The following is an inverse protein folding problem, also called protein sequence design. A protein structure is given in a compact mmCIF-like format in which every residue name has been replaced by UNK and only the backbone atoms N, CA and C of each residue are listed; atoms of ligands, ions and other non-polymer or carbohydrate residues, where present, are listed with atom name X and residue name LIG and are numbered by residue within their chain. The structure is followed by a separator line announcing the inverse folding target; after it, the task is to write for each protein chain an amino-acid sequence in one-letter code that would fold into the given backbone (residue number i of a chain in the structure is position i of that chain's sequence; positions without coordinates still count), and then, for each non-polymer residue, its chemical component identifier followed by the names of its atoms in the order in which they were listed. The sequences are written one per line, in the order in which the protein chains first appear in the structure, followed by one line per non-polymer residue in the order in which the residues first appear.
data_IF_963985567338
#
_entry.id   IF_963985567338
#
_cell.length_a   1.000
_cell.length_b   1.000
_cell.length_c   1.000
_cell.angle_alpha   90.00
_cell.angle_beta   90.00
_cell.angle_gamma   90.00
#
_symmetry.space_group_name_H-M   'P 1'
#
loop_
_entity.id
_entity.type
_entity.pdbx_description
1 polymer ?
#
# COMPACT_ATOMS: atom_id res chain seq x y z
N UNK A 1 37.67 -25.02 -7.97
CA UNK A 1 36.92 -24.43 -6.84
C UNK A 1 37.69 -23.42 -6.41
N UNK A 2 38.94 -23.05 -6.53
CA UNK A 2 39.43 -21.48 -6.39
C UNK A 2 39.00 -20.78 -7.35
N UNK A 3 38.75 -21.23 -8.55
CA UNK A 3 38.38 -20.40 -9.90
C UNK A 3 36.74 -19.64 -9.86
N UNK A 4 35.85 -20.40 -8.75
CA UNK A 4 34.53 -20.49 -9.39
C UNK A 4 34.21 -19.12 -7.59
N UNK A 5 35.43 -18.96 -6.90
CA UNK A 5 35.14 -18.46 -5.56
C UNK A 5 36.05 -17.26 -6.11
N UNK A 6 36.71 -16.91 -6.90
CA UNK A 6 37.41 -15.52 -7.54
C UNK A 6 36.21 -15.18 -8.51
N UNK A 7 35.12 -15.56 -9.24
CA UNK A 7 33.93 -15.22 -9.95
C UNK A 7 33.31 -15.43 -8.80
N UNK A 8 32.70 -15.89 -7.99
CA UNK A 8 31.62 -15.11 -6.91
C UNK A 8 31.85 -13.56 -6.09
N UNK A 9 33.38 -13.26 -5.56
CA UNK A 9 33.84 -12.50 -5.05
C UNK A 9 33.77 -11.07 -6.38
N UNK A 10 33.87 -11.86 -7.87
CA UNK A 10 33.73 -10.29 -8.81
C UNK A 10 32.13 -10.18 -8.94
N UNK A 11 31.68 -11.02 -8.88
CA UNK A 11 30.10 -10.90 -8.87
C UNK A 11 29.56 -9.53 -7.94
N UNK A 12 30.01 -10.31 -6.34
CA UNK A 12 30.08 -9.19 -5.08
C UNK A 12 30.47 -8.25 -5.43
N UNK A 13 31.65 -7.98 -5.79
CA UNK A 13 32.22 -6.91 -5.86
C UNK A 13 31.08 -5.74 -6.81
N UNK A 14 31.06 -6.42 -8.01
CA UNK A 14 30.15 -5.62 -9.07
C UNK A 14 28.59 -5.03 -9.34
N UNK A 15 27.63 -6.26 -8.25
CA UNK A 15 26.98 -6.03 -7.01
C UNK A 15 26.76 -4.70 -6.30
N UNK A 16 27.84 -4.53 -5.41
CA UNK A 16 28.16 -3.14 -3.89
C UNK A 16 28.52 -2.08 -5.23
N UNK A 17 29.90 -2.06 -6.16
CA UNK A 17 29.31 -1.29 -6.75
C UNK A 17 28.44 -0.31 -7.44
N UNK A 18 27.32 -1.38 -8.26
CA UNK A 18 26.37 -0.88 -8.78
C UNK A 18 24.97 -0.50 -7.99
N UNK A 19 25.13 -0.86 -6.73
CA UNK A 19 24.37 -0.21 -5.13
C UNK A 19 24.95 1.07 -4.93
N UNK A 20 26.22 0.84 -4.64
CA UNK A 20 27.00 2.48 -4.64
C UNK A 20 26.49 3.93 -5.38
N UNK A 21 26.67 3.45 -6.72
CA UNK A 21 26.46 4.17 -7.86
C UNK A 21 24.86 4.62 -8.15
N UNK A 22 24.13 3.64 -7.42
CA UNK A 22 22.74 4.04 -7.19
C UNK A 22 21.95 4.59 -5.80
N UNK A 23 22.60 4.79 -5.19
CA UNK A 23 22.82 5.38 -3.81
C UNK A 23 23.28 6.94 -4.40
N UNK A 24 24.35 7.04 -4.78
CA UNK A 24 24.61 8.32 -5.38
C UNK A 24 24.22 8.91 -6.29
N UNK A 25 23.66 8.50 -6.95
CA UNK A 25 22.39 9.14 -7.95
C UNK A 25 21.25 9.51 -6.95
N UNK A 26 20.81 9.01 -6.43
CA UNK A 26 19.86 8.72 -5.61
C UNK A 26 19.76 9.88 -4.84
N UNK A 27 21.45 10.20 -4.20
CA UNK A 27 21.76 11.88 -3.16
C UNK A 27 21.65 13.02 -4.01
N UNK A 28 22.46 12.77 -5.21
CA UNK A 28 22.82 13.49 -6.20
C UNK A 28 21.35 14.97 -6.72
N UNK A 29 20.34 13.74 -6.82
CA UNK A 29 18.60 14.30 -7.36
C UNK A 29 17.93 14.33 -5.94
N UNK A 30 18.07 14.02 -4.88
CA UNK A 30 17.82 14.71 -3.51
C UNK A 30 18.31 16.41 -3.33
N UNK A 31 19.53 16.29 -3.92
CA UNK A 31 20.31 17.82 -3.39
C UNK A 31 19.69 18.62 -4.52
N UNK A 32 19.33 18.19 -5.78
CA UNK A 32 18.97 19.46 -7.05
C UNK A 32 17.08 19.87 -6.42
N UNK A 33 17.16 20.80 -5.28
CA UNK A 33 15.46 21.34 -5.30
C UNK A 33 14.54 21.86 -6.08
N UNK A 34 14.91 21.32 -7.35
CA UNK A 34 13.54 21.22 -8.40
C UNK A 34 13.39 20.30 -8.83
N UNK A 35 11.91 19.80 -8.89
CA UNK A 35 11.65 18.23 -9.76
C UNK A 35 12.00 18.73 -10.66
N UNK A 36 12.64 17.47 -11.74
CA UNK A 36 13.12 16.99 -12.48
C UNK A 36 11.29 16.94 -13.82
N UNK A 37 10.39 17.30 -13.33
CA UNK A 37 9.25 17.96 -13.97
C UNK A 37 7.95 18.38 -13.17
N UNK A 38 7.24 18.61 -13.53
CA UNK A 38 5.93 19.14 -12.69
C UNK A 38 5.14 18.26 -12.28
N UNK A 39 4.22 18.18 -10.41
CA UNK A 39 3.96 16.71 -10.34
C UNK A 39 2.43 17.31 -10.78
N UNK A 40 1.49 16.47 -11.60
CA UNK A 40 0.02 16.35 -11.93
C UNK A 40 -0.36 15.68 -11.80
N UNK A 41 -1.75 16.05 -11.39
CA UNK A 41 -3.01 15.01 -10.99
C UNK A 41 -3.53 14.93 -12.75
N UNK A 42 -3.65 13.27 -12.69
CA UNK A 42 -3.46 12.44 -14.32
C UNK A 42 -4.82 12.29 -14.18
N UNK A 43 -5.87 11.99 -13.64
CA UNK A 43 -6.80 11.50 -13.18
C UNK A 43 -7.22 11.65 -10.98
N UNK A 44 -9.31 12.33 -11.95
CA UNK A 44 -10.04 12.67 -10.82
C UNK A 44 -11.22 11.48 -10.74
N UNK A 45 -11.38 10.75 -9.62
CA UNK A 45 -12.37 10.32 -9.14
C UNK A 45 -13.23 10.95 -7.85
N UNK A 46 -14.47 11.12 -8.48
CA UNK A 46 -15.41 11.68 -7.17
C UNK A 46 -16.76 10.47 -7.02
N UNK A 47 -16.48 10.27 -5.63
CA UNK A 47 -17.32 8.87 -5.13
C UNK A 47 -18.46 9.40 -3.73
N UNK A 48 -19.82 9.07 -4.02
CA UNK A 48 -20.59 9.34 -3.06
C UNK A 48 -19.54 9.45 -1.18
N UNK A 49 -19.70 9.72 -0.12
CA UNK A 49 -19.28 9.52 0.85
C UNK A 49 -19.68 7.89 0.95
N UNK A 50 -20.53 7.63 1.34
CA UNK A 50 -20.75 5.99 1.83
C UNK A 50 -20.04 4.80 1.08
N UNK A 51 -19.06 5.42 0.10
CA UNK A 51 -17.92 4.38 -1.08
C UNK A 51 -17.20 3.95 -0.18
N UNK A 52 -16.44 2.79 0.06
CA UNK A 52 -15.23 2.80 0.85
C UNK A 52 -14.47 2.58 -0.08
N UNK A 53 -13.11 3.72 0.07
CA UNK A 53 -12.18 4.30 -0.38
C UNK A 53 -11.30 2.69 -1.29
N UNK A 54 -10.89 1.88 -0.82
CA UNK A 54 -10.95 0.81 -1.60
C UNK A 54 -11.14 0.38 -2.87
N UNK A 55 -12.82 0.83 -3.20
CA UNK A 55 -13.70 0.68 -4.37
C UNK A 55 -13.02 1.98 -5.38
N UNK A 56 -12.31 2.67 -5.00
CA UNK A 56 -11.78 4.27 -5.88
C UNK A 56 -10.24 3.43 -6.57
N UNK A 57 -9.42 1.98 -6.20
CA UNK A 57 -8.35 2.03 -6.52
C UNK A 57 -8.21 1.77 -7.95
N UNK A 58 -9.44 0.32 -8.36
CA UNK A 58 -9.10 0.28 -9.46
C UNK A 58 -9.91 0.61 -10.62
N UNK A 59 -10.76 1.17 -10.41
CA UNK A 59 -11.38 2.32 -11.19
C UNK A 59 -10.33 3.12 -11.87
N UNK A 60 -9.24 3.85 -10.66
CA UNK A 60 -8.36 4.60 -11.07
C UNK A 60 -7.77 4.24 -12.01
N UNK A 61 -6.79 2.85 -11.50
CA UNK A 61 -5.47 2.32 -12.53
C UNK A 61 -6.19 1.97 -13.93
N UNK A 62 -6.99 1.40 -13.60
CA UNK A 62 -7.54 1.59 -15.32
C UNK A 62 -7.58 2.65 -16.19
N UNK A 63 -7.90 3.87 -15.85
CA UNK A 63 -8.44 5.00 -16.41
C UNK A 63 -6.97 5.51 -16.56
N UNK A 64 -5.89 5.60 -15.24
CA UNK A 64 -4.84 5.79 -15.61
C UNK A 64 -4.07 5.13 -16.95
N UNK A 65 -4.34 3.37 -16.84
CA UNK A 65 -4.03 2.41 -18.26
C UNK A 65 -4.38 2.89 -19.30
N UNK A 66 -5.48 3.08 -19.53
CA UNK A 66 -6.57 3.26 -20.74
C UNK A 66 -5.81 5.30 -21.26
N UNK A 67 -5.46 5.98 -20.15
CA UNK A 67 -4.93 6.99 -20.40
C UNK A 67 -3.35 7.13 -21.23
N UNK A 68 -2.79 5.72 -21.00
CA UNK A 68 -1.35 5.31 -20.97
C UNK A 68 -0.57 6.45 -20.44
N UNK A 69 -1.09 6.82 -19.32
CA UNK A 69 -0.18 7.16 -17.87
C UNK A 69 -0.13 6.41 -16.63
N UNK A 70 -0.05 4.99 -16.78
CA UNK A 70 -0.10 4.29 -15.89
C UNK A 70 1.52 4.16 -14.92
N UNK A 71 1.02 4.41 -13.25
CA UNK A 71 2.73 4.45 -13.08
C UNK A 71 2.89 3.04 -12.69
N UNK A 72 4.49 3.42 -12.78
CA UNK A 72 5.64 1.82 -12.15
C UNK A 72 4.78 1.61 -10.64
N UNK A 73 4.98 2.84 -10.20
CA UNK A 73 4.59 2.67 -8.58
C UNK A 73 3.37 3.64 -7.66
N UNK A 74 2.31 3.12 -7.03
CA UNK A 74 0.98 3.33 -6.43
C UNK A 74 1.25 3.62 -5.20
N UNK A 75 1.46 4.92 -4.63
CA UNK A 75 1.59 5.21 -3.12
C UNK A 75 0.41 5.28 -2.82
N UNK A 76 -0.32 5.18 -1.40
CA UNK A 76 -1.48 4.80 -1.14
C UNK A 76 -1.83 4.44 0.23
N UNK A 77 -2.67 5.02 0.99
CA UNK A 77 -3.15 4.70 2.32
C UNK A 77 -3.43 3.43 2.45
N UNK A 78 -3.57 2.79 3.58
CA UNK A 78 -3.82 1.96 4.14
C UNK A 78 -5.55 1.40 3.84
N UNK A 79 -6.22 2.70 3.69
CA UNK A 79 -7.60 2.08 3.46
C UNK A 79 -7.97 1.61 2.12
N UNK A 80 -6.64 1.87 0.76
CA UNK A 80 -7.07 1.76 -0.45
C UNK A 80 -7.32 0.21 -0.58
N UNK A 81 -5.82 -0.08 -0.08
CA UNK A 81 -5.65 -1.61 -0.98
C UNK A 81 -6.39 -2.88 -0.33
N UNK A 82 -6.13 -3.88 -1.04
CA UNK A 82 -6.90 -5.27 -0.95
C UNK A 82 -5.91 -6.74 -1.50
N UNK A 83 -5.74 -7.57 -0.95
CA UNK A 83 -4.71 -8.59 -1.39
C UNK A 83 -4.77 -8.77 -2.77
N UNK A 84 -5.89 -8.83 -3.20
CA UNK A 84 -6.71 -9.07 -4.57
C UNK A 84 -5.86 -7.85 -5.32
N UNK A 85 -6.57 -6.60 -4.83
CA UNK A 85 -5.83 -5.46 -5.74
C UNK A 85 -4.26 -5.07 -6.33
N UNK A 86 -3.84 -5.78 -4.94
CA UNK A 86 -2.20 -5.93 -4.84
C UNK A 86 -1.70 -6.21 -5.52
N UNK A 87 -2.30 -7.76 -6.01
CA UNK A 87 -1.68 -8.76 -7.04
C UNK A 87 -2.22 -8.16 -8.30
N UNK A 88 -3.61 -7.81 -8.23
CA UNK A 88 -4.03 -7.34 -9.76
C UNK A 88 -3.06 -6.34 -10.45
N UNK A 89 -2.47 -5.26 -9.77
CA UNK A 89 -1.61 -3.99 -9.69
C UNK A 89 -0.38 -4.38 -10.37
N UNK A 90 0.20 -5.58 -9.40
CA UNK A 90 1.42 -5.97 -9.80
C UNK A 90 1.54 -6.36 -11.22
N UNK A 91 0.51 -7.75 -11.38
CA UNK A 91 0.17 -8.17 -13.02
C UNK A 91 0.24 -7.39 -13.91
N UNK A 92 -0.42 -6.37 -14.23
CA UNK A 92 -0.54 -4.46 -14.31
C UNK A 92 0.54 -4.04 -14.50
N UNK A 93 1.71 -4.32 -13.92
CA UNK A 93 2.79 -3.93 -13.82
C UNK A 93 3.07 -2.57 -12.56
N UNK A 94 2.04 -2.02 -11.85
CA UNK A 94 1.87 -0.80 -11.17
C UNK A 94 2.50 -1.82 -9.55
N UNK A 95 3.98 -1.65 -9.38
CA UNK A 95 3.76 -1.78 -7.66
C UNK A 95 2.66 -0.90 -6.86
N UNK A 96 2.08 -1.41 -5.68
CA UNK A 96 1.62 -0.76 -5.00
C UNK A 96 2.10 -0.33 -3.44
N UNK A 97 2.28 0.83 -3.40
CA UNK A 97 3.55 1.12 -1.58
C UNK A 97 1.85 1.21 -1.19
N UNK A 98 1.94 0.28 -0.21
CA UNK A 98 0.61 0.91 0.56
C UNK A 98 0.99 0.26 1.91
N UNK A 99 0.80 0.78 3.01
CA UNK A 99 0.53 -0.42 4.66
C UNK A 99 -0.48 -1.61 4.62
N UNK A 100 0.20 -2.85 4.54
CA UNK A 100 -1.02 -3.98 4.44
C UNK A 100 -1.20 -4.33 6.03
N UNK A 101 -2.44 -3.81 6.65
CA UNK A 101 -3.27 -4.19 7.73
C UNK A 101 -2.09 -5.64 8.28
N UNK A 102 -1.79 -5.47 9.21
CA UNK A 102 -1.14 -7.32 10.20
C UNK A 102 -2.29 -8.14 10.38
N UNK A 103 -1.89 -8.77 10.77
CA UNK A 103 -2.98 -10.34 11.03
C UNK A 103 -3.63 -9.33 12.61
N UNK A 104 -4.72 -8.89 12.40
CA UNK A 104 -5.74 -8.54 14.27
C UNK A 104 -5.89 -9.36 14.33
N UNK A 105 -6.06 -10.55 13.85
CA UNK A 105 -6.96 -12.28 15.05
C UNK A 105 -6.29 -11.89 16.69
N UNK A 106 -7.88 -12.17 16.87
CA UNK A 106 -7.37 -12.06 18.85
C UNK A 106 -6.53 -13.03 19.37
N UNK A 107 -5.93 -14.14 18.48
CA UNK A 107 -4.78 -15.44 18.60
C UNK A 107 -3.23 -14.21 18.20
N UNK A 108 -3.63 -13.45 17.01
CA UNK A 108 -2.08 -13.05 16.71
C UNK A 108 -1.97 -11.69 18.05
N UNK A 109 -3.22 -10.83 18.44
CA UNK A 109 -2.84 -9.96 19.42
C UNK A 109 -2.79 -10.02 20.54
N UNK A 110 -2.94 -11.18 21.20
CA UNK A 110 -2.59 -12.02 22.22
C UNK A 110 -1.06 -12.29 21.87
N UNK A 111 -0.06 -11.87 22.19
CA UNK A 111 1.45 -11.92 21.65
C UNK A 111 1.65 -13.79 22.63
N UNK A 112 1.18 -14.27 22.90
CA UNK A 112 1.27 -15.69 23.43
C UNK A 112 0.46 -16.64 22.79
N UNK A 113 -0.89 -16.40 21.50
CA UNK A 113 -1.28 -17.13 20.85
C UNK A 113 -0.82 -17.29 19.49
N UNK A 114 -1.40 -18.41 18.89
CA UNK A 114 -0.92 -19.22 17.70
C UNK A 114 -1.78 -18.49 16.69
N UNK A 115 -0.95 -17.22 16.10
CA UNK A 115 -1.66 -16.57 14.29
C UNK A 115 -1.47 -17.51 13.26
N UNK A 116 -2.01 -16.95 12.42
CA UNK A 116 -1.92 -17.64 11.04
C UNK A 116 -0.53 -17.14 10.62
N UNK A 117 0.20 -17.35 10.78
CA UNK A 117 1.99 -17.06 10.27
C UNK A 117 2.43 -17.78 11.10
N UNK A 118 2.16 -18.94 11.83
CA UNK A 118 2.96 -19.93 13.10
C UNK A 118 2.35 -20.84 12.26
N UNK A 119 1.37 -21.14 10.89
CA UNK A 119 1.28 -22.61 10.22
C UNK A 119 2.13 -22.76 9.28
N UNK A 120 2.92 -23.43 9.32
CA UNK A 120 3.46 -24.03 7.67
C UNK A 120 2.19 -24.18 6.75
N UNK A 121 2.21 -23.19 5.27
CA UNK A 121 1.39 -23.81 4.52
C UNK A 121 2.09 -24.48 2.90
N UNK A 122 1.71 -26.14 2.91
CA UNK A 122 1.98 -26.63 1.74
C UNK A 122 1.25 -26.71 0.82
N UNK A 123 0.99 -25.48 -0.29
CA UNK A 123 0.46 -25.66 -1.71
C UNK A 123 0.49 -26.83 -2.39
N UNK A 124 1.37 -27.58 -2.80
CA UNK A 124 0.95 -28.43 -3.47
C UNK A 124 0.49 -30.03 -2.96
N UNK A 125 0.70 -30.29 -1.81
CA UNK A 125 -0.13 -31.03 -0.74
C UNK A 125 -1.53 -30.40 -0.22
N UNK A 126 -1.62 -29.60 -0.62
CA UNK A 126 -2.84 -28.64 -0.08
C UNK A 126 -3.05 -29.56 1.43
N UNK A 127 -2.33 -29.24 2.35
CA UNK A 127 -1.83 -29.04 3.83
C UNK A 127 -1.34 -28.21 4.39
N UNK A 128 -2.12 -27.93 5.49
CA UNK A 128 -1.42 -27.01 6.64
C UNK A 128 -0.83 -27.51 7.74
N UNK A 129 0.38 -27.09 8.31
CA UNK A 129 0.70 -27.96 9.72
C UNK A 129 0.85 -26.75 10.79
N UNK A 130 0.39 -27.33 11.69
CA UNK A 130 0.10 -26.22 12.76
C UNK A 130 1.97 -26.46 13.69
N UNK A 131 2.00 -25.59 14.69
CA UNK A 131 3.05 -25.06 15.34
C UNK A 131 3.62 -26.42 15.93
N UNK A 132 2.49 -27.34 16.72
CA UNK A 132 2.77 -28.51 17.27
C UNK A 132 2.61 -29.58 16.77
N UNK A 133 2.78 -29.39 15.23
CA UNK A 133 3.63 -30.67 14.23
C UNK A 133 2.52 -31.15 13.28
N UNK A 134 1.39 -31.02 13.89
CA UNK A 134 -0.03 -32.39 13.70
C UNK A 134 -0.73 -30.96 11.95
N UNK A 135 -1.20 -32.07 10.97
CA UNK A 135 -1.97 -31.68 9.47
C UNK A 135 -3.05 -31.51 9.95
N UNK A 136 -3.74 -30.40 8.70
CA UNK A 136 -5.28 -30.32 8.40
C UNK A 136 -5.72 -31.46 8.13
N UNK A 137 -7.05 -31.50 8.57
CA UNK A 137 -7.84 -33.00 8.21
C UNK A 137 -8.68 -32.12 6.70
N UNK A 138 -8.80 -30.90 6.53
CA UNK A 138 -9.26 -30.59 5.41
C UNK A 138 -8.62 -29.29 4.87
N UNK A 139 -8.74 -29.56 3.75
CA UNK A 139 -8.56 -28.03 2.76
C UNK A 139 -9.59 -27.84 1.64
N UNK A 140 -10.54 -26.67 1.77
CA UNK A 140 -12.05 -26.89 1.17
C UNK A 140 -12.03 -25.31 0.20
N UNK A 141 -11.60 -25.50 -0.65
CA UNK A 141 -11.69 -24.44 -1.96
C UNK A 141 -13.25 -23.22 -1.64
N UNK A 142 -13.67 -22.23 -1.23
CA UNK A 142 -14.43 -21.59 -1.39
C UNK A 142 -15.24 -20.32 -1.51
N UNK A 143 -16.01 -19.27 -2.22
CA UNK A 143 -16.17 -18.36 -1.91
C UNK A 143 -16.69 -17.45 -0.76
N UNK A 144 -15.89 -16.73 -0.11
CA UNK A 144 -16.68 -15.71 0.63
C UNK A 144 -16.93 -14.36 0.62
N UNK A 145 -18.04 -13.57 0.95
CA UNK A 145 -18.86 -12.39 0.57
C UNK A 145 -17.81 -11.89 -1.50
N UNK A 146 -18.20 -12.95 -1.66
CA UNK A 146 -17.40 -13.20 -3.11
C UNK A 146 -16.10 -12.82 -3.94
N UNK A 147 -15.14 -13.23 -2.65
CA UNK A 147 -13.94 -13.78 -3.30
C UNK A 147 -13.70 -15.10 -2.91
N UNK A 148 -12.53 -15.68 -3.62
CA UNK A 148 -11.75 -16.97 -3.80
C UNK A 148 -10.72 -17.04 -2.18
N UNK A 149 -11.40 -17.70 -1.64
CA UNK A 149 -10.75 -17.96 -0.22
C UNK A 149 -10.74 -19.87 0.25
N UNK A 150 -9.94 -19.91 0.84
CA UNK A 150 -9.33 -21.87 0.98
C UNK A 150 -9.76 -21.98 2.59
N UNK A 151 -10.49 -22.46 3.04
CA UNK A 151 -11.00 -23.08 4.18
C UNK A 151 -9.98 -24.03 4.78
N UNK A 152 -9.42 -24.22 5.48
CA UNK A 152 -8.34 -25.09 6.44
C UNK A 152 -9.28 -25.34 7.98
N UNK A 153 -9.71 -27.01 7.95
CA UNK A 153 -10.36 -27.42 9.14
C UNK A 153 -9.21 -28.33 9.62
N UNK A 154 -8.63 -28.30 10.67
CA UNK A 154 -8.07 -29.38 11.86
C UNK A 154 -9.12 -30.17 12.44
N UNK A 155 -8.24 -31.35 12.63
CA UNK A 155 -9.31 -32.45 13.58
C UNK A 155 -9.95 -32.23 15.07
N UNK A 156 -10.76 -32.33 15.21
CA UNK A 156 -11.02 -32.45 16.81
C UNK A 156 -10.97 -33.70 17.57
N UNK A 157 -10.52 -34.13 17.06
CA UNK A 157 -9.70 -35.47 17.36
C UNK A 157 -8.22 -35.23 17.93
N UNK A 158 -7.39 -34.55 16.99
CA UNK A 158 -5.93 -33.79 16.86
C UNK A 158 -5.87 -32.94 17.49
N UNK A 159 -6.86 -31.88 18.09
CA UNK A 159 -6.93 -30.53 18.66
C UNK A 159 -7.44 -30.66 19.76
N UNK A 160 -8.30 -31.40 20.26
CA UNK A 160 -8.30 -31.49 21.56
C UNK A 160 -7.97 -31.74 22.89
N UNK A 161 -7.16 -32.78 22.51
CA UNK A 161 -5.93 -33.37 23.30
C UNK A 161 -4.58 -32.51 23.35
N UNK A 162 -4.89 -31.68 22.49
CA UNK A 162 -3.74 -30.57 22.50
C UNK A 162 -3.03 -29.83 23.53
N UNK A 163 -1.91 -30.03 23.66
CA UNK A 163 -1.43 -29.09 25.36
C UNK A 163 -1.27 -27.54 24.63
N UNK A 164 -1.62 -27.27 23.53
CA UNK A 164 -1.61 -25.98 23.04
C UNK A 164 -2.98 -25.60 22.98
N UNK A 165 -4.09 -26.16 22.98
CA UNK A 165 -5.54 -25.64 22.41
C UNK A 165 -5.87 -24.43 22.76
N UNK A 166 -5.83 -23.94 24.29
CA UNK A 166 -6.10 -22.85 24.87
C UNK A 166 -5.29 -21.51 24.07
N UNK A 167 -3.95 -21.48 23.46
CA UNK A 167 -3.46 -20.80 22.87
C UNK A 167 -4.09 -20.29 21.18
N UNK A 168 -4.31 -21.81 20.62
CA UNK A 168 -4.56 -22.17 19.21
C UNK A 168 -5.73 -21.31 18.80
N UNK A 169 -7.17 -22.01 19.44
CA UNK A 169 -8.10 -21.43 19.42
C UNK A 169 -9.25 -20.97 20.21
N UNK A 170 -10.17 -20.15 20.35
CA UNK A 170 -10.88 -19.78 21.00
C UNK A 170 -12.46 -20.37 20.75
N UNK A 171 -12.41 -21.73 19.52
CA UNK A 171 -13.36 -21.90 19.22
C UNK A 171 -14.38 -22.92 20.12
N UNK A 172 -15.41 -22.48 20.37
CA UNK A 172 -16.66 -24.00 21.23
C UNK A 172 -16.59 -25.17 20.77
N UNK A 173 -15.77 -25.73 19.33
CA UNK A 173 -15.49 -26.92 18.91
C UNK A 173 -14.30 -27.58 19.36
N UNK A 174 -13.36 -26.98 19.57
CA UNK A 174 -12.19 -27.15 20.38
C UNK A 174 -11.10 -27.44 18.80
N UNK A 175 -11.26 -26.72 17.85
CA UNK A 175 -10.38 -26.92 16.72
C UNK A 175 -10.49 -25.80 16.13
N UNK A 176 -9.07 -25.53 15.56
CA UNK A 176 -8.22 -24.63 14.79
C UNK A 176 -8.98 -24.81 13.09
N UNK A 177 -9.46 -23.44 13.13
CA UNK A 177 -9.74 -23.36 11.49
C UNK A 177 -9.23 -22.19 10.96
N UNK A 178 -8.33 -22.55 9.88
CA UNK A 178 -8.29 -20.56 9.28
C UNK A 178 -8.33 -20.73 7.77
N UNK A 179 -8.47 -19.35 7.39
CA UNK A 179 -9.13 -18.56 6.08
C UNK A 179 -7.97 -18.51 5.40
N UNK A 180 -7.68 -19.14 4.55
CA UNK A 180 -6.35 -18.42 3.10
C UNK A 180 -7.32 -18.00 2.07
N UNK A 181 -6.46 -16.73 1.96
CA UNK A 181 -6.47 -16.09 0.37
C UNK A 181 -5.51 -17.32 -0.56
N UNK A 182 -6.53 -17.45 -1.83
CA UNK A 182 -5.45 -18.04 -2.77
C UNK A 182 -3.68 -18.09 -2.89
N UNK A 183 -3.20 -18.75 -3.47
CA UNK A 183 -1.44 -19.22 -3.45
C UNK A 183 -0.95 -17.34 -3.63
N UNK A 184 -1.18 -17.24 -4.59
CA UNK A 184 -0.62 -16.14 -5.70
C UNK A 184 -1.15 -14.62 -4.36
N UNK A 185 -2.20 -14.28 -4.14
CA UNK A 185 -2.61 -13.43 -2.90
C UNK A 185 -2.42 -13.71 -1.88
N UNK A 186 -2.09 -14.74 -1.00
CA UNK A 186 -1.40 -14.76 0.35
C UNK A 186 -0.43 -14.66 0.04
N UNK A 187 0.71 -15.28 -0.57
CA UNK A 187 2.14 -15.02 -0.81
C UNK A 187 2.33 -13.07 -1.05
N UNK A 188 1.68 -12.53 -2.04
CA UNK A 188 1.72 -11.36 -2.34
C UNK A 188 1.75 -10.29 -0.94
N UNK A 189 0.70 -10.94 0.03
CA UNK A 189 0.24 -10.13 1.05
C UNK A 189 1.59 -10.61 1.93
N UNK A 190 2.20 -11.78 2.26
CA UNK A 190 3.10 -12.62 3.16
C UNK A 190 4.87 -11.39 2.65
N UNK A 191 4.80 -11.30 1.52
CA UNK A 191 6.03 -10.48 0.84
C UNK A 191 5.48 -8.97 1.46
N UNK A 192 4.70 -8.55 0.94
CA UNK A 192 4.25 -6.90 1.24
C UNK A 192 4.64 -6.89 2.70
N UNK A 193 4.29 -7.20 3.92
CA UNK A 193 4.60 -7.39 5.33
C UNK A 193 5.97 -7.73 5.76
N UNK A 194 6.57 -8.78 4.87
CA UNK A 194 7.86 -8.57 5.33
C UNK A 194 8.98 -7.42 4.99
N UNK A 195 8.22 -6.72 3.72
CA UNK A 195 8.67 -5.67 3.10
C UNK A 195 8.72 -4.18 3.82
N UNK A 196 7.48 -4.22 4.12
CA UNK A 196 6.83 -3.16 5.18
C UNK A 196 7.31 -2.89 6.87
N UNK A 197 8.30 -3.84 7.00
CA UNK A 197 9.29 -3.82 8.03
C UNK A 197 10.82 -3.36 7.83
N UNK A 198 11.01 -2.99 7.04
CA UNK A 198 12.45 -2.62 6.23
C UNK A 198 12.30 -1.11 6.79
N UNK A 199 13.27 -0.76 7.03
CA UNK A 199 13.94 0.93 6.43
C UNK A 199 13.79 1.65 5.39
N UNK A 200 14.04 0.58 4.15
CA UNK A 200 14.05 1.00 2.48
C UNK A 200 12.61 0.93 2.50
N UNK A 201 11.92 -0.02 2.72
CA UNK A 201 10.43 0.43 2.52
C UNK A 201 9.72 1.52 3.56
N UNK A 202 9.90 1.70 4.40
CA UNK A 202 9.42 2.87 5.42
C UNK A 202 9.91 4.30 4.99
N UNK A 203 10.97 4.63 4.20
CA UNK A 203 11.74 5.36 3.40
C UNK A 203 11.36 5.79 2.51
N UNK A 204 10.72 4.56 1.39
CA UNK A 204 10.21 4.92 0.18
C UNK A 204 8.55 5.64 0.80
N UNK A 205 8.04 4.74 1.66
CA UNK A 205 6.43 5.23 2.11
C UNK A 205 6.57 6.30 2.80
N UNK A 206 7.53 6.94 2.80
CA UNK A 206 7.57 8.13 3.63
C UNK A 206 7.20 9.87 2.45
N UNK A 207 7.44 9.29 1.58
CA UNK A 207 6.64 10.18 -0.06
C UNK A 207 5.34 10.16 -0.14
N UNK A 208 4.68 9.41 0.54
CA UNK A 208 3.56 9.22 0.45
C UNK A 208 2.38 10.30 1.07
N UNK A 209 3.88 11.07 2.45
CA UNK A 209 3.31 12.47 2.66
C UNK A 209 2.91 13.56 1.58
N UNK A 210 3.40 13.77 0.49
CA UNK A 210 3.68 14.66 -0.49
C UNK A 210 1.96 14.85 -0.91
N UNK A 211 1.31 13.71 -0.68
CA UNK A 211 0.10 13.98 -0.92
C UNK A 211 -1.25 15.12 -0.34
N UNK A 212 -0.82 15.30 1.35
CA UNK A 212 -1.33 15.65 1.97
C UNK A 212 -1.20 17.48 1.39
N UNK A 213 0.05 18.10 0.81
CA UNK A 213 0.56 18.72 0.08
C UNK A 213 -0.43 19.51 -1.05
N UNK A 214 -0.68 18.17 -1.71
CA UNK A 214 -1.70 17.99 -3.08
C UNK A 214 -3.31 18.82 -2.32
N UNK A 215 -3.35 17.97 -1.60
CA UNK A 215 -4.59 18.14 -0.53
C UNK A 215 -4.73 19.68 -0.17
N UNK A 216 -3.82 20.00 0.26
CA UNK A 216 -4.02 21.37 1.33
C UNK A 216 -4.25 22.77 -0.16
N UNK A 217 -3.27 22.34 -0.88
CA UNK A 217 -3.44 23.39 -2.12
C UNK A 217 -4.71 23.19 -2.88
N UNK A 218 -5.15 21.79 -3.08
CA UNK A 218 -6.82 21.88 -3.66
C UNK A 218 -7.53 22.78 -2.49
N UNK A 219 -7.25 22.64 -1.30
CA UNK A 219 -8.57 22.72 -0.29
C UNK A 219 -8.60 24.99 -0.26
N UNK A 220 -7.26 24.74 -0.37
CA UNK A 220 -7.03 26.94 -0.32
C UNK A 220 -7.08 27.57 -1.71
N UNK A 221 -6.60 27.12 -2.80
CA UNK A 221 -7.11 27.57 -4.07
C UNK A 221 -8.19 27.09 -4.35
N UNK A 222 -9.12 26.20 -4.56
CA UNK A 222 -9.93 26.22 -5.24
C UNK A 222 -11.14 26.08 -4.88
N UNK A 223 -11.11 25.92 -2.82
CA UNK A 223 -12.34 26.20 -2.27
C UNK A 223 -12.84 24.49 -1.61
N UNK A 224 -12.56 23.90 -2.74
CA UNK A 224 -13.33 22.42 -3.02
C UNK A 224 -14.25 21.49 -1.44
N UNK A 225 -13.17 22.25 -0.30
CA UNK A 225 -13.45 21.75 0.97
C UNK A 225 -15.33 21.98 0.96
N UNK A 226 -16.07 22.45 0.25
CA UNK A 226 -17.74 22.51 0.15
C UNK A 226 -18.01 22.31 -0.92
N UNK A 227 -18.67 21.42 -1.20
CA UNK A 227 -19.17 21.45 -2.83
C UNK A 227 -20.27 22.05 -2.91
N UNK A 228 -20.42 23.25 -4.02
CA UNK A 228 -20.70 24.49 -4.77
C UNK A 228 -22.24 24.28 -5.47
N UNK A 229 -22.33 23.02 -5.55
CA UNK A 229 -23.72 22.30 -6.35
C UNK A 229 -23.80 20.95 -5.36
N UNK A 230 -25.34 20.65 -5.82
CA UNK A 230 -25.92 19.24 -5.15
C UNK A 230 -25.68 18.09 -6.20
N UNK A 231 -25.27 17.10 -6.20
CA UNK A 231 -25.87 15.89 -6.91
C UNK A 231 -24.09 15.55 -7.32
N UNK A 232 -23.90 14.37 -7.38
CA UNK A 232 -23.12 13.90 -8.02
C UNK A 232 -21.94 14.20 -8.97
N UNK A 233 -22.68 14.15 -10.75
CA UNK A 233 -22.20 14.93 -11.53
C UNK A 233 -21.79 16.16 -11.32
N UNK A 234 -22.38 17.64 -10.73
CA UNK A 234 -21.82 18.40 -10.94
C UNK A 234 -20.84 18.80 -9.58
N UNK A 235 -20.60 17.84 -9.11
CA UNK A 235 -19.56 17.34 -7.69
C UNK A 235 -18.41 16.99 -8.49
N UNK A 236 -18.31 16.14 -9.21
CA UNK A 236 -17.61 15.56 -10.28
C UNK A 236 -16.82 16.83 -10.94
N UNK A 237 -17.46 17.80 -11.58
CA UNK A 237 -17.54 18.66 -12.70
C UNK A 237 -16.09 19.76 -11.95
N UNK A 238 -16.78 20.14 -10.65
CA UNK A 238 -16.03 21.21 -9.86
C UNK A 238 -14.74 20.53 -9.13
N UNK A 239 -14.60 18.88 -9.18
CA UNK A 239 -13.68 18.02 -9.00
C UNK A 239 -12.31 18.52 -10.07
N UNK A 240 -13.38 17.97 -11.10
CA UNK A 240 -12.31 18.16 -12.59
C UNK A 240 -11.44 19.61 -12.79
N UNK A 241 -12.07 20.87 -12.41
CA UNK A 241 -11.97 21.99 -12.69
C UNK A 241 -10.92 22.23 -11.62
N UNK A 242 -11.37 21.88 -10.60
CA UNK A 242 -10.24 21.76 -9.30
C UNK A 242 -9.01 21.46 -9.66
N UNK A 243 -8.63 20.42 -10.06
CA UNK A 243 -7.34 19.39 -10.55
C UNK A 243 -7.04 20.32 -11.73
N UNK A 244 -7.61 20.71 -13.09
CA UNK A 244 -7.08 21.52 -13.80
C UNK A 244 -6.49 22.47 -13.43
N UNK A 245 -7.24 23.87 -12.76
CA UNK A 245 -6.56 24.50 -11.96
C UNK A 245 -5.18 24.27 -11.51
N UNK A 246 -5.11 22.99 -10.42
CA UNK A 246 -4.10 22.95 -9.75
C UNK A 246 -2.92 22.52 -11.08
N UNK A 247 -3.40 21.59 -12.22
CA UNK A 247 -2.10 21.64 -13.07
C UNK A 247 -1.60 23.16 -13.41
N UNK A 248 -3.14 24.24 -13.88
CA UNK A 248 -2.33 25.06 -14.79
C UNK A 248 -0.88 25.59 -13.68
N UNK A 249 -1.62 26.19 -12.52
CA UNK A 249 -0.58 26.58 -11.41
C UNK A 249 0.24 25.92 -11.12
N UNK A 250 0.80 24.49 -11.19
CA UNK A 250 1.91 23.87 -11.08
C UNK A 250 2.62 24.06 -12.30
N UNK A 251 2.46 23.91 -13.79
CA UNK A 251 3.00 24.39 -15.31
C UNK A 251 3.66 25.45 -14.84
N UNK A 252 2.55 26.40 -14.57
CA UNK A 252 3.49 28.02 -14.95
C UNK A 252 4.20 28.24 -13.78
N UNK A 253 4.38 27.57 -12.26
CA UNK A 253 5.51 27.37 -11.66
C UNK A 253 6.62 27.11 -11.67
N UNK A 254 6.60 25.68 -12.57
CA UNK A 254 7.34 25.02 -13.33
C UNK A 254 8.15 25.97 -14.31
N UNK A 255 7.54 26.83 -14.86
CA UNK A 255 7.79 27.10 -16.17
C UNK A 255 8.92 28.66 -15.87
N UNK A 256 8.46 29.19 -14.90
CA UNK A 256 8.62 30.37 -14.16
C UNK A 256 9.85 30.28 -13.26
N UNK A 257 10.03 29.37 -13.03
CA UNK A 257 10.92 28.70 -11.75
C UNK A 257 10.51 29.42 -10.32
N UNK A 258 9.45 29.74 -10.40
CA UNK A 258 8.88 29.92 -9.26
C UNK A 258 8.65 29.26 -8.19
N UNK A 259 9.46 29.44 -6.91
CA UNK A 259 9.20 28.02 -5.63
C UNK A 259 7.80 27.27 -5.47
N UNK A 260 7.61 26.31 -5.32
CA UNK A 260 6.16 25.52 -4.80
C UNK A 260 5.94 25.84 -3.05
N UNK A 261 7.18 26.14 -2.73
CA UNK A 261 7.14 26.31 -1.27
C UNK A 261 6.77 27.89 -0.73
N UNK A 262 5.57 28.05 -0.78
CA UNK A 262 4.84 28.84 0.33
C UNK A 262 4.53 28.23 1.27
N UNK A 263 5.40 28.10 2.78
CA UNK A 263 4.94 27.99 3.72
C UNK A 263 3.73 28.53 4.15
N UNK A 264 2.24 28.49 4.51
CA UNK A 264 1.25 29.47 4.55
C UNK A 264 2.09 30.14 6.06
N UNK A 265 1.82 31.77 5.32
CA UNK A 265 1.30 32.28 7.01
C UNK A 265 0.36 32.56 7.17
N UNK A 266 -0.16 32.73 8.21
CA UNK A 266 -0.85 32.92 9.17
C UNK A 266 -1.90 33.87 9.00
N UNK A 267 -3.31 34.22 9.18
CA UNK A 267 -3.94 35.34 9.35
C UNK A 267 -3.46 36.31 10.15
N UNK A 268 -2.90 35.89 11.01
CA UNK A 268 -1.98 36.59 12.43
C UNK A 268 -0.77 36.94 12.04
N UNK A 269 0.07 36.53 11.12
CA UNK A 269 1.33 36.28 10.44
C UNK A 269 1.68 37.69 9.44
N UNK A 270 0.71 37.20 8.65
CA UNK A 270 0.12 38.73 7.67
C UNK A 270 0.17 39.63 8.21
N UNK A 271 -0.92 39.90 9.13
CA UNK A 271 -1.33 40.85 10.24
C UNK A 271 -0.50 41.65 11.09
N UNK A 272 1.01 40.92 11.46
CA UNK A 272 2.13 41.10 12.38
C UNK A 272 2.90 41.72 11.38
N UNK A 273 3.17 41.04 10.18
CA UNK A 273 3.78 41.57 9.10
C UNK A 273 3.21 43.27 8.93
N UNK A 274 2.21 43.46 8.20
CA UNK A 274 1.28 44.51 8.37
C UNK A 274 1.60 45.47 9.47
N UNK A 275 1.98 45.50 10.50
CA UNK A 275 1.70 46.26 11.85
C UNK A 275 2.84 46.37 12.37
N UNK A 276 4.19 46.09 11.62
CA UNK A 276 5.70 45.98 11.81
C UNK A 276 5.89 46.79 10.50
N UNK A 277 5.25 46.92 9.40
CA UNK A 277 6.14 47.52 8.46
C UNK A 277 5.44 49.02 8.53
#
# INVERSE_FOLDING_TARGET
EAEAEAEAEAEAEAEAEAEAEAEAEAEAEAEAGVPAAPNLITDVFTTDATVPDVKATAPVQRRLAEHGVKPGEHYLDSGYPSADLITAALKQGTRMVTPVRLDHSTQAKAHAGFGKSAFAIDWKARRVRCPAGKSSAHWNPVKQHGADAIVITFSVRTCRPCPFQEQCTSSALGRRMLTLRPREPHEALVRARAEQKTETWKAKYALRAGVEGTINQALDITGMRRARYRGLPKVRLQHAFSATALNVIRLDAYWTGHDRHHTRSSRLEHLAYRLMA
#
